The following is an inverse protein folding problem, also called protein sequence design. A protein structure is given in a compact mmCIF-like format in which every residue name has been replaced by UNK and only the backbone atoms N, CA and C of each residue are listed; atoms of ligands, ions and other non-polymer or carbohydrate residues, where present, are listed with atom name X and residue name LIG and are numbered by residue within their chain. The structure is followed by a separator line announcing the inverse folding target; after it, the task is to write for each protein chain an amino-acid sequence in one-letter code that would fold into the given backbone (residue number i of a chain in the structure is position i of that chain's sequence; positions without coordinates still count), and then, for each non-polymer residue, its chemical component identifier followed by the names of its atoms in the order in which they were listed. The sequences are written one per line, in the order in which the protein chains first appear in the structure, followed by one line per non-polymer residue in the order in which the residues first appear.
data_IF_267475311862
#
_entry.id   IF_267475311862
#
_cell.length_a   1.000
_cell.length_b   1.000
_cell.length_c   1.000
_cell.angle_alpha   90.00
_cell.angle_beta   90.00
_cell.angle_gamma   90.00
#
_symmetry.space_group_name_H-M   'P 1'
#
loop_
_entity.id
_entity.type
_entity.pdbx_description
1 polymer ?
#
# COMPACT_ATOMS: atom_id res chain seq x y z
N UNK A 1 -0.08 -15.97 -3.47
CA UNK A 1 -1.10 -15.04 -4.23
C UNK A 1 -0.13 -13.81 -5.12
N UNK A 2 0.82 -13.79 -4.86
CA UNK A 2 2.10 -13.45 -6.18
C UNK A 2 2.34 -13.84 -7.41
N UNK A 3 2.56 -15.33 -7.28
CA UNK A 3 3.10 -15.86 -8.40
C UNK A 3 1.74 -15.79 -9.26
N UNK A 4 0.74 -16.37 -8.77
CA UNK A 4 -0.56 -15.85 -9.36
C UNK A 4 -0.91 -14.40 -10.38
N UNK A 5 -0.26 -13.48 -9.20
CA UNK A 5 -0.37 -12.75 -10.09
C UNK A 5 0.80 -11.66 -11.30
N UNK A 6 2.20 -12.40 -10.95
CA UNK A 6 2.79 -12.60 -12.05
C UNK A 6 2.41 -13.17 -13.17
N UNK A 7 1.80 -14.39 -13.05
CA UNK A 7 1.51 -15.27 -14.09
C UNK A 7 0.25 -14.80 -15.15
N UNK A 8 -0.45 -13.86 -14.15
CA UNK A 8 -1.64 -12.97 -15.01
C UNK A 8 -1.17 -11.87 -15.81
N UNK A 9 0.14 -11.51 -15.65
CA UNK A 9 0.44 -10.24 -16.85
C UNK A 9 0.89 -11.23 -18.19
N UNK A 10 0.38 -10.34 -19.00
CA UNK A 10 0.84 -10.45 -20.36
C UNK A 10 2.21 -10.35 -20.48
N UNK A 11 2.53 -10.80 -21.82
CA UNK A 11 3.79 -10.65 -22.47
C UNK A 11 4.60 -8.96 -22.12
N UNK A 12 5.59 -8.80 -22.10
CA UNK A 12 6.22 -7.58 -21.66
C UNK A 12 5.48 -6.82 -20.46
N UNK A 13 4.50 -7.41 -19.22
CA UNK A 13 3.75 -6.83 -18.44
C UNK A 13 5.02 -6.36 -17.48
N UNK A 14 4.68 -5.93 -16.46
CA UNK A 14 5.17 -5.23 -15.63
C UNK A 14 4.75 -5.44 -14.23
N UNK A 15 5.47 -6.35 -12.96
CA UNK A 15 4.94 -6.45 -11.78
C UNK A 15 5.66 -5.66 -10.80
N UNK A 16 4.69 -4.50 -10.22
CA UNK A 16 5.37 -4.00 -8.83
C UNK A 16 4.55 -4.39 -7.22
N UNK A 17 5.26 -4.84 -6.81
CA UNK A 17 4.85 -5.44 -5.13
C UNK A 17 5.17 -3.72 -4.67
N UNK A 18 3.58 -3.34 -3.60
CA UNK A 18 3.72 -2.48 -3.02
C UNK A 18 3.17 -2.26 -1.52
N UNK A 19 3.58 -3.62 -1.23
CA UNK A 19 3.63 -3.78 0.43
C UNK A 19 5.01 -4.94 0.67
N UNK A 20 5.24 -4.83 1.95
CA UNK A 20 6.53 -5.57 1.97
C UNK A 20 5.72 -7.58 2.21
N UNK A 21 6.44 -8.00 1.56
CA UNK A 21 5.77 -9.08 1.67
C UNK A 21 7.15 -10.16 1.79
N UNK A 22 7.11 -11.57 2.26
CA UNK A 22 7.72 -12.05 2.52
C UNK A 22 8.66 -13.05 1.35
N UNK A 23 9.32 -14.04 1.19
CA UNK A 23 9.23 -14.99 0.09
C UNK A 23 8.58 -15.29 -0.50
N UNK A 24 8.98 -15.49 -2.09
CA UNK A 24 7.96 -15.72 -2.72
C UNK A 24 8.11 -17.92 -3.29
N UNK A 25 7.31 -18.30 -2.95
CA UNK A 25 7.35 -19.84 -3.28
C UNK A 25 6.95 -19.68 -4.45
N UNK A 26 7.58 -20.86 -4.71
CA UNK A 26 7.06 -21.67 -6.60
C UNK A 26 7.80 -20.62 -7.79
N UNK A 27 8.62 -19.72 -7.33
CA UNK A 27 8.63 -19.10 -8.44
C UNK A 27 9.47 -19.60 -9.30
N UNK A 28 9.21 -19.35 -10.79
CA UNK A 28 10.34 -19.81 -11.82
C UNK A 28 10.45 -18.36 -12.29
N UNK A 29 12.04 -18.01 -12.18
CA UNK A 29 12.26 -17.05 -13.22
C UNK A 29 12.21 -17.34 -14.55
N UNK A 30 12.96 -18.37 -14.73
CA UNK A 30 12.30 -18.84 -16.62
C UNK A 30 11.72 -18.54 -17.11
N UNK A 31 10.23 -19.36 -16.19
CA UNK A 31 9.16 -19.24 -16.66
C UNK A 31 8.13 -18.37 -16.46
N UNK A 32 8.44 -17.79 -15.64
CA UNK A 32 7.83 -16.45 -15.09
C UNK A 32 7.99 -15.47 -15.32
N UNK A 33 9.73 -15.08 -15.88
CA UNK A 33 9.92 -14.03 -16.15
C UNK A 33 10.42 -13.93 -17.61
N UNK A 34 11.55 -14.84 -17.70
CA UNK A 34 12.30 -14.98 -19.04
C UNK A 34 12.00 -14.95 -19.99
N UNK A 35 11.07 -16.17 -20.13
CA UNK A 35 10.01 -16.64 -21.78
C UNK A 35 9.54 -15.89 -22.19
N UNK A 36 8.28 -14.89 -21.12
CA UNK A 36 7.15 -14.16 -21.44
C UNK A 36 8.04 -12.36 -21.20
N UNK A 37 9.36 -12.33 -20.68
CA UNK A 37 9.88 -10.77 -21.10
C UNK A 37 9.26 -9.84 -20.09
N UNK A 38 8.93 -10.84 -18.84
CA UNK A 38 8.07 -9.56 -18.01
C UNK A 38 9.32 -8.93 -17.16
N UNK A 39 8.99 -7.88 -16.59
CA UNK A 39 9.48 -7.31 -15.56
C UNK A 39 9.18 -7.16 -14.37
N UNK A 40 9.71 -7.13 -12.86
CA UNK A 40 9.77 -7.50 -12.03
C UNK A 40 10.17 -5.81 -11.54
N UNK A 41 9.86 -4.88 -10.88
CA UNK A 41 10.85 -3.70 -10.52
C UNK A 41 10.03 -3.22 -8.88
N UNK A 42 10.94 -3.49 -8.12
CA UNK A 42 10.64 -2.65 -6.65
C UNK A 42 10.08 -1.10 -6.71
N UNK A 43 9.47 -0.44 -5.60
CA UNK A 43 9.30 0.84 -5.65
C UNK A 43 9.00 0.89 -4.35
N UNK A 44 9.39 2.02 -3.74
CA UNK A 44 9.33 2.13 -2.51
C UNK A 44 8.57 3.85 -2.29
N UNK A 45 7.47 3.57 -1.85
CA UNK A 45 6.62 5.07 -1.64
C UNK A 45 6.51 5.81 -2.93
N UNK A 46 6.25 5.46 -4.15
CA UNK A 46 6.53 5.76 -5.64
C UNK A 46 7.63 6.37 -6.21
N UNK A 47 8.91 6.00 -5.19
CA UNK A 47 10.21 6.71 -5.57
C UNK A 47 10.25 8.68 -5.10
N UNK A 48 9.06 8.78 -4.70
CA UNK A 48 8.64 10.66 -4.66
C UNK A 48 10.15 10.78 -3.26
N UNK A 49 10.15 12.68 -3.50
CA UNK A 49 10.85 12.96 -2.42
C UNK A 49 9.65 13.80 -1.67
N UNK A 50 9.82 13.06 -0.14
CA UNK A 50 8.79 13.04 0.67
C UNK A 50 8.65 14.98 0.90
N UNK A 51 9.98 15.59 0.97
CA UNK A 51 9.82 16.73 1.08
C UNK A 51 9.10 17.55 0.16
N UNK A 52 9.07 17.42 -1.60
CA UNK A 52 8.09 18.01 -2.30
C UNK A 52 6.70 17.21 -2.19
N UNK A 53 6.43 16.18 -1.66
CA UNK A 53 5.58 15.34 -2.10
C UNK A 53 4.40 15.32 -1.18
N UNK A 54 4.81 15.50 0.25
CA UNK A 54 3.82 15.91 1.58
C UNK A 54 3.48 17.14 1.38
N UNK A 55 4.07 18.00 1.31
CA UNK A 55 2.88 19.93 0.68
C UNK A 55 2.58 19.21 -0.25
N UNK A 56 2.50 19.16 -1.31
CA UNK A 56 2.06 18.83 -2.20
C UNK A 56 0.74 17.90 -2.04
N UNK A 57 0.40 16.60 -1.31
CA UNK A 57 -0.41 16.17 -1.40
C UNK A 57 -1.58 16.84 0.21
N UNK A 58 -0.86 18.10 1.30
CA UNK A 58 -1.27 18.60 2.19
C UNK A 58 -2.55 20.22 1.27
N UNK A 59 -1.65 20.45 -0.16
CA UNK A 59 -2.35 21.44 -1.45
C UNK A 59 -3.57 20.73 -1.51
N UNK A 60 -3.69 19.31 -2.42
CA UNK A 60 -4.67 18.36 -2.56
C UNK A 60 -5.78 17.93 -1.44
N UNK A 61 -5.32 18.00 -0.20
CA UNK A 61 -6.33 18.28 0.46
C UNK A 61 -7.27 19.30 0.89
N UNK A 62 -6.40 20.66 0.80
CA UNK A 62 -6.88 21.71 0.92
C UNK A 62 -7.90 22.23 -0.06
N UNK A 63 -8.04 21.49 -1.27
CA UNK A 63 -8.74 22.00 -2.88
C UNK A 63 -9.36 20.66 -2.65
N UNK A 64 -9.72 19.69 -1.88
CA UNK A 64 -10.83 18.79 -2.05
C UNK A 64 -10.61 17.46 -2.63
N UNK A 65 -9.43 17.51 -3.60
CA UNK A 65 -8.97 16.53 -4.15
C UNK A 65 -8.58 15.32 -3.35
N UNK A 66 -7.79 15.52 -2.38
CA UNK A 66 -7.22 14.06 -1.63
C UNK A 66 -8.15 14.11 -0.73
N UNK A 67 -9.29 13.35 -0.54
CA UNK A 67 -10.36 13.27 0.97
C UNK A 67 -9.82 12.19 1.84
N UNK A 68 -8.32 12.45 2.42
CA UNK A 68 -7.81 11.47 3.32
C UNK A 68 -9.11 11.50 4.22
N UNK A 69 -9.44 12.54 4.52
CA UNK A 69 -10.35 12.58 5.90
C UNK A 69 -11.51 11.09 5.82
N UNK A 70 -11.59 11.03 4.62
CA UNK A 70 -12.86 9.80 5.04
C UNK A 70 -12.55 8.18 4.91
N UNK A 71 -11.16 7.93 5.10
CA UNK A 71 -10.62 6.57 5.37
C UNK A 71 -10.51 6.76 7.08
N UNK A 72 -10.50 8.17 7.52
CA UNK A 72 -10.02 8.05 8.69
C UNK A 72 -10.77 7.78 9.89
N UNK A 73 -10.65 6.69 11.13
CA UNK A 73 -11.25 6.79 11.96
C UNK A 73 -10.68 7.05 13.27
N UNK A 74 -11.05 7.66 13.99
CA UNK A 74 -10.31 8.59 15.59
C UNK A 74 -10.83 7.69 16.06
N UNK A 75 -9.89 7.50 17.45
CA UNK A 75 -10.33 6.81 18.84
C UNK A 75 -9.42 7.63 19.97
N UNK A 76 -9.72 7.92 21.08
CA UNK A 76 -8.88 8.24 21.67
C UNK A 76 -7.86 7.32 22.59
N UNK A 77 -6.88 7.06 23.21
CA UNK A 77 -5.65 6.81 23.37
C UNK A 77 -6.09 5.52 24.17
N UNK A 78 -6.98 5.59 24.97
CA UNK A 78 -7.62 4.81 25.84
C UNK A 78 -8.36 3.66 25.47
N UNK A 79 -8.90 3.40 23.97
CA UNK A 79 -9.53 2.63 23.17
C UNK A 79 -8.49 1.93 21.93
N UNK A 80 -7.43 2.25 22.45
CA UNK A 80 -6.42 1.54 21.46
C UNK A 80 -6.67 -0.21 21.59
N UNK A 81 -7.04 -0.61 21.95
CA UNK A 81 -7.04 -2.09 21.77
C UNK A 81 -8.23 -2.14 20.94
N UNK A 82 -9.66 -1.60 21.23
CA UNK A 82 -10.45 -1.39 20.01
C UNK A 82 -10.26 -1.10 18.59
N UNK A 83 -9.52 -0.07 18.96
CA UNK A 83 -8.80 0.49 17.26
C UNK A 83 -7.63 -0.36 16.66
N UNK A 84 -7.15 -1.65 17.73
CA UNK A 84 -6.44 -2.63 17.23
C UNK A 84 -7.60 -3.81 16.82
N UNK A 85 -8.82 -3.98 17.32
CA UNK A 85 -9.65 -4.98 17.08
C UNK A 85 -10.22 -4.74 15.44
N UNK A 86 -10.19 -3.49 15.32
CA UNK A 86 -11.65 -2.63 14.59
C UNK A 86 -10.21 -2.86 12.91
N UNK A 87 -9.27 -2.56 13.42
CA UNK A 87 -8.68 -2.70 12.25
C UNK A 87 -8.06 -3.91 11.80
N UNK A 88 -7.68 -4.88 12.40
CA UNK A 88 -7.75 -6.05 12.26
C UNK A 88 -8.98 -7.51 11.40
N UNK A 89 -10.05 -6.68 11.94
CA UNK A 89 -11.23 -6.74 11.35
C UNK A 89 -11.73 -6.87 10.02
N UNK A 90 -11.20 -5.63 9.65
CA UNK A 90 -11.40 -4.89 8.00
C UNK A 90 -12.46 -3.55 8.71
N UNK A 91 -13.03 -3.64 9.91
CA UNK A 91 -14.36 -2.87 10.16
C UNK A 91 -13.74 -1.14 9.84
N UNK A 92 -12.52 -0.79 9.91
CA UNK A 92 -12.10 0.63 9.47
C UNK A 92 -10.75 0.25 8.43
N UNK A 93 -10.84 1.46 7.60
CA UNK A 93 -9.08 1.55 6.58
C UNK A 93 -8.17 1.74 7.29
N UNK A 94 -8.25 3.21 8.25
CA UNK A 94 -6.89 3.79 8.84
C UNK A 94 -7.51 4.28 10.28
N UNK A 95 -7.21 3.25 11.69
CA UNK A 95 -7.32 3.72 12.69
C UNK A 95 -6.58 4.85 12.67
N UNK A 96 -6.72 6.21 13.81
CA UNK A 96 -5.74 7.47 14.31
C UNK A 96 -6.22 7.62 15.73
N UNK A 97 -5.25 7.58 16.47
CA UNK A 97 -5.15 7.55 18.01
C UNK A 97 -5.03 8.92 18.36
N UNK A 98 -5.76 9.51 18.96
CA UNK A 98 -5.46 10.97 19.70
C UNK A 98 -5.07 10.51 20.98
N UNK A 99 -3.75 11.00 21.02
CA UNK A 99 -2.63 11.14 22.21
C UNK A 99 -2.86 12.08 23.17
N UNK A 100 -3.18 13.24 22.74
CA UNK A 100 -3.62 14.63 23.59
C UNK A 100 -4.53 15.46 23.25
N UNK A 101 -5.42 15.43 23.93
CA UNK A 101 -6.34 16.85 23.45
C UNK A 101 -5.54 17.87 23.04
#
# INVERSE_FOLDING_TARGET
MMVNAIRSLKFHGTFLPVAAAGSIDHFDVGGDIMMPMRTMKGTCEGESDPKTFIPQMVRWYKEGRFPVDRILSFYDFADIDQALADSASGKIIKGVLRISQ
#
